data_IF_552020377682
#
_entry.id   IF_552020377682
#
_cell.length_a   1.000
_cell.length_b   1.000
_cell.length_c   1.000
_cell.angle_alpha   90.00
_cell.angle_beta   90.00
_cell.angle_gamma   90.00
#
_symmetry.space_group_name_H-M   'P 1'
#
loop_
_entity.id
_entity.type
_entity.pdbx_description
1 polymer ?
#
# COMPACT_ATOMS: atom_id res chain seq x y z
N UNK A 1 -0.95 -10.87 15.54
CA UNK A 1 -1.04 -9.85 14.48
C UNK A 1 -1.28 -11.19 13.54
N UNK A 2 -1.35 -11.85 13.18
CA UNK A 2 -1.86 -13.08 12.35
C UNK A 2 -3.41 -12.99 12.47
N UNK A 3 -3.80 -13.36 13.83
CA UNK A 3 -5.01 -13.22 14.02
C UNK A 3 -6.21 -11.84 13.25
N UNK A 4 -5.75 -10.49 13.44
CA UNK A 4 -6.51 -9.49 12.96
C UNK A 4 -6.50 -9.22 11.71
N UNK A 5 -5.23 -9.85 10.72
CA UNK A 5 -5.51 -10.41 9.34
C UNK A 5 -6.40 -11.49 8.49
N UNK A 6 -6.52 -12.77 9.48
CA UNK A 6 -7.42 -13.67 9.36
C UNK A 6 -8.52 -13.33 9.76
N UNK A 7 -8.92 -12.58 10.51
CA UNK A 7 -10.37 -11.93 11.20
C UNK A 7 -10.83 -11.09 9.89
N UNK A 8 -10.13 -10.58 8.79
CA UNK A 8 -10.50 -9.33 7.52
C UNK A 8 -11.06 -10.38 6.66
N UNK A 9 -10.33 -11.43 6.38
CA UNK A 9 -10.38 -12.54 5.45
C UNK A 9 -12.12 -13.27 5.50
N UNK A 10 -12.13 -13.64 6.90
CA UNK A 10 -13.29 -14.43 7.26
C UNK A 10 -14.35 -13.52 7.30
N UNK A 11 -14.06 -11.99 7.72
CA UNK A 11 -15.51 -11.19 7.92
C UNK A 11 -15.80 -10.93 6.26
N UNK A 12 -14.58 -10.73 5.33
CA UNK A 12 -15.30 -10.17 4.05
C UNK A 12 -15.79 -11.35 3.12
N UNK A 13 -15.27 -12.52 3.65
CA UNK A 13 -16.17 -13.89 2.65
C UNK A 13 -17.30 -14.22 3.56
N UNK A 14 -18.07 -13.70 4.86
CA UNK A 14 -18.93 -14.02 5.53
C UNK A 14 -19.87 -12.61 5.25
N UNK A 15 -19.88 -11.62 4.21
CA UNK A 15 -20.00 -10.07 4.39
C UNK A 15 -20.57 -9.61 5.86
N UNK A 16 -19.53 -9.43 6.64
CA UNK A 16 -19.71 -9.22 8.22
C UNK A 16 -19.51 -7.44 7.89
N UNK A 17 -20.39 -6.89 8.24
CA UNK A 17 -20.91 -5.44 8.43
C UNK A 17 -19.72 -4.79 9.26
N UNK A 18 -19.34 -5.16 10.39
CA UNK A 18 -18.56 -4.41 11.02
C UNK A 18 -17.10 -4.39 10.63
N UNK A 19 -16.55 -5.81 9.97
CA UNK A 19 -15.53 -6.41 9.65
C UNK A 19 -14.98 -5.51 8.49
N UNK A 20 -16.11 -5.02 7.44
CA UNK A 20 -16.76 -4.48 6.25
C UNK A 20 -16.02 -3.04 6.12
N UNK A 21 -16.23 -2.78 7.64
CA UNK A 21 -15.82 -1.03 7.67
C UNK A 21 -14.20 -0.97 7.78
N UNK A 22 -13.43 -2.03 8.96
CA UNK A 22 -12.19 -2.58 8.63
C UNK A 22 -11.48 -2.35 7.69
N UNK A 23 -12.34 -3.49 7.06
CA UNK A 23 -11.62 -3.79 5.43
C UNK A 23 -11.36 -2.40 4.50
N UNK A 24 -12.48 -1.59 4.86
CA UNK A 24 -12.58 -0.79 3.69
C UNK A 24 -11.60 0.50 3.82
N UNK A 25 -11.45 0.88 5.49
CA UNK A 25 -10.33 2.06 5.77
C UNK A 25 -9.25 1.46 5.61
N UNK A 26 -9.16 0.12 5.56
CA UNK A 26 -7.53 -0.89 5.57
C UNK A 26 -6.87 -0.27 4.55
N UNK A 27 -7.57 -0.52 2.97
CA UNK A 27 -7.46 -0.65 2.04
C UNK A 27 -7.90 0.35 0.83
N UNK A 28 -8.95 1.39 1.34
CA UNK A 28 -9.49 2.40 0.06
C UNK A 28 -8.76 3.39 -0.14
N UNK A 29 -7.72 3.69 1.00
CA UNK A 29 -6.86 4.87 0.72
C UNK A 29 -5.81 4.02 -0.06
N UNK A 30 -5.15 3.36 -0.39
CA UNK A 30 -3.87 2.89 -0.64
C UNK A 30 -4.48 2.46 -2.15
N UNK A 31 -5.30 1.63 -2.32
CA UNK A 31 -6.43 1.46 -3.72
C UNK A 31 -6.40 2.88 -4.87
N UNK A 32 -6.96 4.10 -3.84
CA UNK A 32 -7.02 5.65 -4.79
C UNK A 32 -5.60 5.77 -4.54
N UNK A 33 -4.67 5.45 -4.30
CA UNK A 33 -3.30 6.02 -4.65
C UNK A 33 -2.79 5.41 -5.71
N UNK A 34 -3.02 4.29 -5.51
CA UNK A 34 -2.54 3.13 -6.88
C UNK A 34 -3.42 3.81 -8.43
N UNK A 35 -4.73 3.63 -8.09
CA UNK A 35 -5.14 4.39 -9.43
C UNK A 35 -5.22 5.43 -9.60
N UNK A 36 -4.42 6.62 -8.99
CA UNK A 36 -4.58 7.73 -9.26
C UNK A 36 -3.05 7.94 -9.85
N UNK A 37 -2.21 6.94 -10.00
CA UNK A 37 -0.68 6.74 -10.63
C UNK A 37 -1.22 6.65 -12.06
N UNK A 38 -2.28 5.53 -12.27
CA UNK A 38 -2.69 5.17 -13.92
C UNK A 38 -3.57 6.43 -14.01
N UNK A 39 -4.58 6.83 -13.56
CA UNK A 39 -5.37 8.08 -13.86
C UNK A 39 -5.72 9.21 -12.89
N UNK A 40 -5.30 10.34 -13.74
CA UNK A 40 -4.56 11.24 -12.68
C UNK A 40 -6.40 12.25 -13.27
N UNK A 41 -7.59 11.76 -12.53
CA UNK A 41 -8.63 12.18 -12.71
C UNK A 41 -9.18 11.91 -11.40
N UNK A 42 -9.11 12.99 -10.28
CA UNK A 42 -9.04 12.21 -9.03
C UNK A 42 -10.82 11.57 -8.73
N UNK A 43 -11.58 12.27 -9.45
CA UNK A 43 -13.00 12.34 -9.37
C UNK A 43 -13.39 10.93 -9.45
N UNK A 44 -12.65 10.04 -10.62
CA UNK A 44 -12.78 8.95 -11.43
C UNK A 44 -12.38 8.04 -10.08
N UNK A 45 -11.03 8.04 -9.72
CA UNK A 45 -10.09 7.14 -9.19
C UNK A 45 -11.34 6.64 -7.82
N UNK A 46 -11.71 7.67 -6.88
CA UNK A 46 -12.63 7.32 -5.69
C UNK A 46 -13.74 6.20 -6.41
N UNK A 47 -14.73 6.36 -7.24
CA UNK A 47 -15.52 6.05 -8.09
C UNK A 47 -15.05 4.52 -8.34
N UNK A 48 -14.36 4.44 -9.16
CA UNK A 48 -13.30 3.21 -9.65
C UNK A 48 -13.13 2.53 -8.80
N UNK A 49 -12.39 2.81 -7.16
CA UNK A 49 -12.36 1.72 -6.12
C UNK A 49 -13.42 1.62 -5.88
N UNK A 50 -14.48 2.66 -5.45
CA UNK A 50 -15.60 2.22 -4.65
C UNK A 50 -16.21 1.22 -5.40
N UNK A 51 -16.15 0.97 -6.68
CA UNK A 51 -16.70 -0.05 -7.74
C UNK A 51 -16.16 -1.56 -7.24
N UNK A 52 -14.96 -1.46 -7.08
CA UNK A 52 -14.37 -2.83 -6.46
C UNK A 52 -14.81 -3.24 -5.36
N UNK A 53 -15.24 -2.05 -4.04
CA UNK A 53 -15.70 -2.67 -2.98
C UNK A 53 -16.88 -3.29 -3.21
N UNK A 54 -17.63 -2.05 -3.65
CA UNK A 54 -19.29 -3.03 -4.16
C UNK A 54 -19.32 -4.29 -4.62
N UNK A 55 -18.39 -4.66 -5.80
CA UNK A 55 -18.58 -5.85 -6.11
C UNK A 55 -17.88 -7.04 -4.98
N UNK A 56 -17.07 -6.87 -4.18
CA UNK A 56 -16.55 -7.70 -3.42
C UNK A 56 -17.51 -8.40 -2.51
N UNK A 57 -18.34 -7.21 -1.99
CA UNK A 57 -19.32 -7.27 -1.18
C UNK A 57 -20.79 -8.10 -1.52
N UNK A 58 -21.45 -7.57 -2.97
CA UNK A 58 -22.16 -8.09 -3.72
C UNK A 58 -22.01 -9.35 -4.44
N UNK A 59 -20.68 -9.73 -4.63
CA UNK A 59 -20.34 -10.63 -5.19
C UNK A 59 -20.00 -12.02 -4.00
N UNK A 60 -20.16 -13.68 -4.80
CA UNK A 60 -19.79 -14.42 -4.31
C UNK A 60 -18.13 -15.31 -4.23
N UNK A 61 -17.18 -14.15 -4.20
CA UNK A 61 -15.95 -14.70 -4.73
C UNK A 61 -15.66 -15.08 -3.20
N UNK A 62 -14.67 -16.13 -2.73
CA UNK A 62 -14.08 -16.16 -1.61
C UNK A 62 -12.47 -15.65 -1.70
N UNK A 63 -11.74 -15.86 -0.34
CA UNK A 63 -10.67 -15.43 -0.45
C UNK A 63 -9.63 -16.19 0.39
N UNK A 64 -8.87 -17.48 0.37
CA UNK A 64 -8.09 -18.20 1.19
C UNK A 64 -7.15 -17.36 2.16
N UNK A 65 -6.75 -16.63 1.68
CA UNK A 65 -6.14 -15.61 2.26
C UNK A 65 -5.89 -14.60 1.98
N UNK A 66 -5.04 -13.08 2.96
CA UNK A 66 -5.29 -11.86 3.12
C UNK A 66 -4.36 -11.68 1.66
N UNK A 67 -3.18 -12.74 1.09
CA UNK A 67 -3.02 -12.10 -0.28
C UNK A 67 -3.77 -12.36 -1.18
N UNK A 68 -4.66 -13.52 -1.72
CA UNK A 68 -4.92 -13.28 -2.36
C UNK A 68 -6.53 -12.38 -2.43
N UNK A 69 -6.76 -11.85 -1.31
CA UNK A 69 -7.93 -10.55 -1.40
C UNK A 69 -7.25 -9.47 -1.84
N UNK A 70 -5.83 -8.91 -1.42
CA UNK A 70 -5.59 -7.95 -1.48
C UNK A 70 -5.09 -8.46 -3.18
N UNK A 71 -4.33 -9.16 -3.45
CA UNK A 71 -4.18 -9.35 -5.29
C UNK A 71 -5.17 -9.30 -6.37
N UNK A 72 -6.73 -10.11 -5.62
CA UNK A 72 -7.39 -9.40 -6.83
C UNK A 72 -8.37 -7.93 -6.71
N UNK A 73 -8.35 -7.14 -5.52
CA UNK A 73 -8.50 -6.03 -4.84
C UNK A 73 -7.27 -4.86 -6.13
N UNK A 74 -6.36 -5.29 -6.02
CA UNK A 74 -5.32 -4.37 -7.33
C UNK A 74 -5.36 -4.58 -8.46
N UNK A 75 -5.78 -6.34 -8.91
CA UNK A 75 -6.14 -6.01 -10.15
C UNK A 75 -7.71 -5.95 -10.81
N UNK A 76 -8.71 -5.88 -9.80
CA UNK A 76 -9.85 -5.38 -9.83
C UNK A 76 -9.86 -4.13 -10.51
N UNK A 77 -9.40 -2.79 -9.51
CA UNK A 77 -8.96 -1.55 -9.68
C UNK A 77 -8.58 -1.21 -11.23
N UNK A 78 -7.00 -1.98 -11.57
CA UNK A 78 -6.38 -1.88 -12.60
C UNK A 78 -7.04 -2.09 -14.01
N UNK A 79 -8.03 -3.34 -13.67
CA UNK A 79 -8.84 -3.87 -14.74
C UNK A 79 -10.06 -3.24 -15.14
N UNK A 80 -10.62 -2.01 -14.14
CA UNK A 80 -11.62 -0.96 -14.10
C UNK A 80 -11.03 0.59 -14.66
N UNK A 81 -9.96 0.25 -13.92
CA UNK A 81 -9.17 1.88 -14.44
C UNK A 81 -8.81 1.65 -16.22
N UNK A 82 -8.86 0.20 -16.93
CA UNK A 82 -8.21 0.65 -17.70
C UNK A 82 -9.55 0.68 -18.64
N UNK A 83 -10.73 -0.56 -18.38
CA UNK A 83 -12.15 -0.62 -19.16
C UNK A 83 -12.22 1.08 -18.81
N UNK A 84 -11.93 2.06 -18.13
CA UNK A 84 -12.54 3.46 -18.28
C UNK A 84 -11.75 3.86 -18.53
N UNK A 85 -10.45 4.03 -18.98
CA UNK A 85 -10.16 5.23 -19.79
C UNK A 85 -10.02 4.27 -21.52
N UNK A 86 -10.80 2.88 -21.42
CA UNK A 86 -10.84 2.80 -22.55
C UNK A 86 -12.25 3.37 -23.41
N UNK A 87 -13.15 3.11 -22.08
CA UNK A 87 -14.77 3.70 -22.77
C UNK A 87 -14.69 5.23 -22.77
N UNK A 88 -13.93 5.86 -22.01
CA UNK A 88 -14.35 7.61 -21.87
C UNK A 88 -13.21 8.32 -23.31
N UNK A 89 -12.64 7.34 -24.11
CA UNK A 89 -12.39 8.10 -25.30
C UNK A 89 -10.48 8.72 -24.58
N UNK A 90 -10.38 8.46 -24.00
CA UNK A 90 -8.93 8.98 -23.22
C UNK A 90 -7.91 9.05 -24.17
N UNK A 91 -7.83 9.10 -25.29
CA UNK A 91 -7.13 8.56 -26.13
C UNK A 91 -6.23 8.75 -26.23
N UNK A 92 -6.05 10.75 -26.36
CA UNK A 92 -4.65 11.13 -27.13
C UNK A 92 -3.80 11.65 -26.12
N UNK A 93 -3.77 11.31 -24.69
CA UNK A 93 -2.55 11.57 -23.76
C UNK A 93 -2.10 10.65 -22.96
N UNK A 94 -3.12 9.71 -23.13
CA UNK A 94 -2.67 8.32 -21.38
C UNK A 94 -1.67 7.27 -22.33
N UNK A 95 -2.43 7.13 -23.64
CA UNK A 95 -2.13 5.70 -24.26
C UNK A 95 -0.83 5.60 -25.11
N UNK A 96 -0.41 6.77 -24.97
CA UNK A 96 0.61 6.96 -25.45
C UNK A 96 2.13 6.73 -24.44
N UNK A 97 2.27 6.85 -23.36
CA UNK A 97 3.03 6.20 -22.27
C UNK A 97 2.77 4.52 -22.32
N UNK A 98 1.68 4.41 -21.87
CA UNK A 98 1.20 3.01 -21.24
C UNK A 98 0.81 2.15 -22.31
N UNK A 99 0.84 2.00 -23.26
CA UNK A 99 0.25 1.16 -24.21
C UNK A 99 1.77 0.12 -24.66
N UNK A 100 3.02 0.58 -24.38
CA UNK A 100 4.05 -0.01 -24.50
C UNK A 100 4.64 -0.92 -23.26
N UNK A 101 3.87 -0.10 -22.29
CA UNK A 101 4.32 -1.10 -21.11
C UNK A 101 3.24 -2.37 -20.24
N UNK A 102 1.48 -1.84 -21.27
CA UNK A 102 1.15 -2.56 -20.86
C UNK A 102 1.18 -4.59 -21.61
N UNK A 103 2.75 -5.04 -22.16
CA UNK A 103 2.92 -6.17 -22.76
C UNK A 103 3.45 -6.81 -21.46
N UNK A 104 3.63 -6.16 -20.53
CA UNK A 104 4.68 -7.35 -19.54
C UNK A 104 4.05 -8.25 -18.03
N UNK A 105 3.90 -9.46 -18.26
CA UNK A 105 4.12 -10.46 -17.47
C UNK A 105 3.39 -9.92 -16.12
N UNK A 106 2.32 -11.61 -15.73
CA UNK A 106 2.04 -11.45 -14.47
C UNK A 106 2.65 -11.11 -13.54
N UNK A 107 4.00 -11.48 -13.52
CA UNK A 107 4.64 -11.16 -12.10
C UNK A 107 5.55 -9.61 -12.47
N UNK A 108 5.24 -8.73 -13.43
CA UNK A 108 5.11 -7.28 -12.77
C UNK A 108 4.28 -6.93 -11.94
N UNK A 109 3.33 -7.21 -11.88
CA UNK A 109 1.77 -7.14 -11.84
C UNK A 109 2.11 -7.54 -10.13
N UNK A 110 2.22 -8.82 -10.03
CA UNK A 110 2.67 -9.53 -8.63
C UNK A 110 4.10 -8.68 -7.99
N UNK A 111 4.76 -8.35 -8.62
CA UNK A 111 5.92 -7.46 -7.99
C UNK A 111 5.46 -6.32 -7.82
N UNK A 112 4.62 -5.43 -8.42
CA UNK A 112 4.36 -4.31 -8.07
C UNK A 112 3.13 -4.05 -6.94
N UNK A 113 2.41 -5.30 -6.83
CA UNK A 113 1.43 -5.73 -5.66
C UNK A 113 1.66 -5.56 -4.64
N UNK A 114 3.13 -6.76 -4.54
CA UNK A 114 3.68 -6.76 -3.33
C UNK A 114 4.20 -5.83 -3.02
N UNK A 115 5.19 -4.98 -3.81
CA UNK A 115 5.61 -3.36 -3.08
C UNK A 115 4.82 -2.98 -2.65
N UNK A 116 3.41 -2.61 -3.47
CA UNK A 116 2.73 -1.66 -2.84
C UNK A 116 2.32 -2.17 -1.29
N UNK A 117 1.88 -3.51 -1.27
CA UNK A 117 1.29 -3.96 -0.13
C UNK A 117 2.23 -4.35 1.25
N UNK A 118 3.49 -4.19 0.78
CA UNK A 118 5.18 -3.70 1.30
C UNK A 118 4.74 -2.84 1.95
N UNK A 119 4.69 -1.39 1.37
CA UNK A 119 4.86 -0.39 1.51
C UNK A 119 3.37 0.19 2.47
N UNK A 120 2.10 -0.20 2.46
CA UNK A 120 1.17 0.23 2.79
C UNK A 120 1.57 -0.67 4.53
N UNK A 121 2.20 -1.90 4.71
CA UNK A 121 2.26 -2.64 5.78
C UNK A 121 3.34 -1.64 6.43
N UNK A 122 4.00 -1.51 6.13
CA UNK A 122 5.35 -0.26 6.50
C UNK A 122 4.64 1.01 7.28
N UNK A 123 3.65 1.47 6.38
CA UNK A 123 3.52 2.50 6.89
C UNK A 123 2.20 2.29 7.98
N UNK A 124 1.74 1.27 8.06
CA UNK A 124 0.93 0.86 9.06
C UNK A 124 1.82 0.58 10.77
N UNK A 125 3.00 0.09 10.51
CA UNK A 125 3.56 -0.21 11.55
C UNK A 125 4.50 0.93 11.81
N UNK A 126 4.72 1.71 11.14
CA UNK A 126 5.57 2.80 11.25
C UNK A 126 4.63 3.60 12.29
N UNK A 127 3.21 3.88 12.35
CA UNK A 127 2.44 4.38 13.48
C UNK A 127 2.26 4.18 14.32
N UNK A 128 2.47 2.83 14.41
CA UNK A 128 2.65 1.76 15.64
C UNK A 128 3.90 1.92 16.75
N UNK A 129 5.20 2.77 15.97
CA UNK A 129 6.14 3.09 17.04
C UNK A 129 6.19 4.48 17.91
N UNK A 130 6.90 4.42 18.73
CA UNK A 130 7.25 5.49 19.69
C UNK A 130 7.46 6.93 18.74
N UNK A 131 6.56 8.19 19.33
CA UNK A 131 6.14 9.47 18.56
C UNK A 131 7.84 9.27 17.88
N UNK A 132 8.43 9.88 18.90
CA UNK A 132 10.23 10.16 18.50
C UNK A 132 10.72 8.85 17.22
N UNK A 133 10.66 7.65 17.19
CA UNK A 133 11.19 7.01 16.62
C UNK A 133 10.65 7.11 15.19
N UNK A 134 9.03 7.10 15.25
CA UNK A 134 8.12 7.43 14.09
C UNK A 134 8.82 8.83 13.45
N UNK A 135 8.60 9.91 14.31
CA UNK A 135 9.33 11.27 13.25
C UNK A 135 10.57 10.89 12.78
N UNK A 136 11.63 10.35 12.87
CA UNK A 136 12.95 10.48 12.71
C UNK A 136 12.74 9.51 11.22
N UNK A 137 11.85 8.52 11.51
CA UNK A 137 11.54 7.49 10.07
C UNK A 137 10.76 7.95 9.41
N UNK A 138 9.87 8.90 9.46
CA UNK A 138 9.16 9.71 8.24
C UNK A 138 10.01 10.58 7.89
N UNK A 139 10.90 11.49 8.66
CA UNK A 139 11.98 12.32 8.21
C UNK A 139 12.68 11.46 7.13
N UNK A 140 13.58 10.65 6.96
CA UNK A 140 14.15 9.95 6.63
C UNK A 140 13.43 9.27 5.43
N UNK A 141 12.09 8.90 5.09
CA UNK A 141 11.36 8.22 4.13
C UNK A 141 11.30 9.92 3.08
N UNK A 142 11.23 10.66 3.55
CA UNK A 142 10.97 12.62 2.86
C UNK A 142 12.56 13.23 2.13
N UNK A 143 13.59 12.33 2.65
CA UNK A 143 14.75 12.23 1.79
C UNK A 143 15.33 12.88 3.14
N UNK A 144 15.36 13.33 4.05
CA UNK A 144 16.26 13.71 4.85
C UNK A 144 17.47 12.81 5.33
N UNK A 145 18.44 13.36 5.27
CA UNK A 145 20.10 12.77 5.98
C UNK A 145 19.82 12.42 7.33
N UNK A 146 20.64 11.48 7.91
CA UNK A 146 20.74 11.52 9.63
C UNK A 146 20.73 12.54 10.52
N UNK A 147 21.86 13.37 9.48
CA UNK A 147 22.84 14.33 9.69
C UNK A 147 21.54 15.28 10.20
N UNK A 148 20.93 15.54 8.73
CA UNK A 148 19.71 16.68 8.45
C UNK A 148 18.69 16.45 9.93
N UNK A 149 18.41 15.29 9.82
CA UNK A 149 17.20 14.78 10.97
C UNK A 149 18.13 15.28 12.41
N UNK A 150 19.15 15.10 12.49
CA UNK A 150 19.39 15.44 13.71
C UNK A 150 19.74 16.97 14.35
N UNK A 151 20.05 17.85 13.02
CA UNK A 151 19.80 19.16 13.21
C UNK A 151 18.46 19.80 13.56
N UNK A 152 17.79 19.32 12.74
CA UNK A 152 16.57 19.21 12.54
C UNK A 152 15.50 19.41 13.83
N UNK A 153 15.96 18.38 14.50
CA UNK A 153 14.80 17.97 15.98
C UNK A 153 15.83 18.21 17.04
N UNK A 154 16.80 18.92 16.51
CA UNK A 154 18.13 19.56 18.39
C UNK A 154 18.38 18.57 18.70
N UNK A 155 18.44 17.33 18.33
CA UNK A 155 19.11 15.81 18.98
C UNK A 155 20.29 15.34 18.42
N UNK A 156 20.75 14.96 19.48
CA UNK A 156 22.88 14.18 19.23
C UNK A 156 22.43 13.39 17.77
N UNK A 157 23.58 13.58 17.09
CA UNK A 157 23.65 11.86 15.84
C UNK A 157 23.46 10.57 16.68
N UNK A 158 23.88 10.90 17.80
CA UNK A 158 23.97 9.49 18.36
C UNK A 158 21.98 9.09 19.16
N UNK A 159 21.99 9.56 18.93
CA UNK A 159 20.49 9.95 19.64
C UNK A 159 19.65 9.82 18.32
N UNK A 160 19.67 9.66 17.10
CA UNK A 160 19.49 9.57 15.62
C UNK A 160 20.03 8.00 15.96
N UNK A 161 20.69 7.72 15.81
CA UNK A 161 21.05 6.25 15.57
C UNK A 161 20.58 5.19 16.29
N UNK A 162 20.86 6.13 17.60
CA UNK A 162 19.53 4.38 18.57
C UNK A 162 18.52 4.74 18.63
N UNK A 163 17.35 5.41 17.98
CA UNK A 163 15.95 5.68 17.46
C UNK A 163 16.11 5.15 16.34
N UNK A 164 16.81 4.90 15.53
CA UNK A 164 17.12 4.26 13.91
C UNK A 164 17.22 3.09 14.25
N UNK A 165 18.18 2.23 15.06
CA UNK A 165 18.59 0.97 15.23
C UNK A 165 17.10 0.60 15.98
N UNK A 166 16.51 0.95 16.94
CA UNK A 166 15.20 0.74 17.78
C UNK A 166 14.05 0.62 16.81
N UNK A 167 14.04 1.29 15.89
CA UNK A 167 12.48 1.67 14.75
C UNK A 167 12.82 0.33 13.69
N UNK A 168 14.07 -0.23 13.44
CA UNK A 168 14.02 -1.12 12.28
C UNK A 168 14.00 -2.32 12.98
N UNK A 169 14.84 -2.32 14.21
CA UNK A 169 14.57 -3.93 15.12
C UNK A 169 12.54 -3.80 15.39
N UNK A 170 12.19 -2.81 15.43
CA UNK A 170 10.86 -3.36 15.36
C UNK A 170 10.05 -3.62 14.38
N UNK A 171 10.57 -2.80 13.15
CA UNK A 171 10.08 -2.93 11.71
C UNK A 171 10.55 -4.16 11.25
N UNK A 172 11.56 -4.51 11.77
CA UNK A 172 11.79 -5.80 11.28
C UNK A 172 11.24 -7.17 11.91
N UNK A 173 10.73 -6.85 13.10
CA UNK A 173 9.89 -8.23 14.04
C UNK A 173 8.82 -8.00 13.31
N UNK A 174 7.85 -6.65 13.17
CA UNK A 174 6.49 -6.99 12.83
C UNK A 174 6.20 -7.40 10.82
N UNK A 175 7.38 -6.70 10.39
CA UNK A 175 7.33 -6.96 8.64
C UNK A 175 7.53 -8.70 8.30
N UNK A 176 8.54 -9.21 9.29
CA UNK A 176 9.78 -10.52 8.67
C UNK A 176 10.50 -10.52 7.66
N UNK A 177 11.15 -11.24 7.80
CA UNK A 177 12.56 -11.49 7.17
C UNK A 177 12.44 -11.00 5.54
N UNK A 178 11.21 -11.43 4.87
CA UNK A 178 11.16 -11.28 3.88
C UNK A 178 10.97 -10.23 3.13
N UNK A 179 10.99 -8.77 3.99
CA UNK A 179 10.94 -7.33 3.83
C UNK A 179 12.57 -6.70 4.08
N UNK A 180 13.04 -7.37 4.20
CA UNK A 180 14.97 -6.93 4.77
C UNK A 180 14.61 -6.03 3.72
N UNK A 181 15.35 -6.51 2.47
CA UNK A 181 16.10 -5.99 1.30
C UNK A 181 14.89 -4.51 1.04
N UNK A 182 13.61 -4.42 0.98
CA UNK A 182 13.00 -3.04 0.95
C UNK A 182 13.06 -2.35 2.23
N UNK A 183 13.27 -2.51 3.19
CA UNK A 183 14.02 -1.60 4.22
C UNK A 183 15.22 -0.75 3.84
N UNK A 184 16.11 -2.07 3.56
CA UNK A 184 17.62 -1.48 3.04
C UNK A 184 17.38 -0.80 1.85
N UNK A 185 16.52 -0.88 0.55
CA UNK A 185 16.31 0.04 -0.30
C UNK A 185 15.86 1.14 -0.38
N UNK A 186 14.67 1.69 0.87
CA UNK A 186 14.17 2.74 1.02
C UNK A 186 14.93 3.72 2.05
N UNK A 187 15.71 3.23 2.70
CA UNK A 187 16.44 3.89 3.77
C UNK A 187 17.90 3.76 3.78
N UNK A 188 18.26 3.19 2.94
CA UNK A 188 20.26 3.47 1.98
C UNK A 188 19.89 3.74 0.84
#
# INVERSE_FOLDING_TARGET
MSDRIDTIVAGVNRKDEKTWGDFYDRFYAALCVYVSKILPIPDAVEDLVQEVFISVWEGKRTFSDIKELTNYLYRACYNNTLLYIRNNQIHDSILSSFAEECRQDEDMIYALTVKEEIIRQLYFHIEELPPEQRRIILLRIEGYTWEEIAERLEISINTVKTQKSRSYKFLREKLGDSIHSIILCLFF
#
